data_IF_442881813998
#
_entry.id   IF_442881813998
#
_cell.length_a   1.000
_cell.length_b   1.000
_cell.length_c   1.000
_cell.angle_alpha   90.00
_cell.angle_beta   90.00
_cell.angle_gamma   90.00
#
_symmetry.space_group_name_H-M   'P 1'
#
loop_
_entity.id
_entity.type
_entity.pdbx_description
1 polymer ?
#
# COMPACT_ATOMS: atom_id res chain seq x y z
N UNK A 1 6.23 8.76 33.92
CA UNK A 1 5.88 8.24 32.40
C UNK A 1 6.24 8.96 31.46
N UNK A 2 7.15 8.06 30.61
CA UNK A 2 7.25 8.14 29.08
C UNK A 2 6.13 8.02 28.28
N UNK A 3 5.40 8.94 27.54
CA UNK A 3 4.70 9.25 26.41
C UNK A 3 5.22 8.77 25.33
N UNK A 4 5.35 7.60 24.60
CA UNK A 4 5.86 7.45 23.34
C UNK A 4 5.08 8.13 22.38
N UNK A 5 6.08 9.11 21.18
CA UNK A 5 5.57 9.93 20.38
C UNK A 5 4.62 8.77 19.66
N UNK A 6 3.36 9.29 19.06
CA UNK A 6 2.28 8.53 18.75
C UNK A 6 2.26 9.50 17.44
N UNK A 7 3.37 8.90 16.30
CA UNK A 7 3.39 9.11 14.84
C UNK A 7 1.88 8.56 14.05
N UNK A 8 1.10 10.02 13.83
CA UNK A 8 0.23 9.75 13.22
C UNK A 8 0.79 9.58 11.33
N UNK A 9 0.09 8.37 11.32
CA UNK A 9 -0.10 8.32 10.10
C UNK A 9 -1.03 9.19 9.05
N UNK A 10 -0.82 9.65 7.81
CA UNK A 10 -1.87 10.26 7.47
C UNK A 10 -1.66 10.34 5.95
N UNK A 11 -2.78 10.06 4.72
CA UNK A 11 -2.95 9.64 3.52
C UNK A 11 -3.77 10.69 2.90
N UNK A 12 -3.44 11.54 1.94
CA UNK A 12 -4.36 12.56 1.37
C UNK A 12 -4.94 11.14 -0.11
N UNK A 13 -6.26 11.55 -0.38
CA UNK A 13 -7.10 10.94 -1.40
C UNK A 13 -8.04 11.89 -2.04
N UNK A 14 -7.77 11.44 -3.47
CA UNK A 14 -8.63 12.01 -4.55
C UNK A 14 -9.61 10.98 -4.73
N UNK A 15 -10.99 11.69 -4.20
CA UNK A 15 -11.60 10.51 -4.39
C UNK A 15 -13.22 11.55 -4.91
N UNK A 16 -13.58 10.44 -6.35
CA UNK A 16 -14.76 11.15 -6.93
C UNK A 16 -16.30 10.65 -6.02
N UNK A 17 -16.72 11.37 -5.15
CA UNK A 17 -17.80 10.94 -4.47
C UNK A 17 -18.89 11.11 -5.40
N UNK A 18 -19.46 11.51 -6.41
CA UNK A 18 -20.71 10.58 -7.58
C UNK A 18 -19.82 9.08 -7.62
N UNK A 19 -19.11 8.59 -8.18
CA UNK A 19 -18.84 7.05 -8.55
C UNK A 19 -18.53 6.24 -7.00
N UNK A 20 -17.80 6.87 -6.10
CA UNK A 20 -17.95 6.11 -5.02
C UNK A 20 -16.79 5.52 -5.42
N UNK A 21 -15.52 6.33 -6.14
CA UNK A 21 -13.87 5.45 -5.82
C UNK A 21 -13.32 6.62 -5.73
N UNK A 22 -12.00 5.77 -5.33
CA UNK A 22 -10.61 6.96 -4.85
C UNK A 22 -9.62 6.64 -6.20
N UNK A 23 -9.41 8.04 -7.05
CA UNK A 23 -8.67 8.24 -7.69
C UNK A 23 -7.12 8.05 -8.04
N UNK A 24 -6.77 8.45 -6.82
CA UNK A 24 -5.77 8.53 -6.48
C UNK A 24 -5.74 8.70 -4.71
N UNK A 25 -4.24 8.28 -4.40
CA UNK A 25 -4.03 8.31 -2.92
C UNK A 25 -1.94 8.73 -2.93
N UNK A 26 -1.90 9.39 -2.03
CA UNK A 26 -0.53 10.42 -2.06
C UNK A 26 -0.84 9.79 -0.62
N UNK A 27 0.71 9.07 -0.19
CA UNK A 27 1.00 8.75 1.37
C UNK A 27 2.42 8.93 1.51
N UNK A 28 2.51 8.90 2.51
CA UNK A 28 4.25 9.22 3.47
C UNK A 28 4.98 7.75 3.11
N UNK A 29 6.53 7.54 3.42
CA UNK A 29 7.45 6.54 2.75
C UNK A 29 6.67 5.39 4.08
N UNK A 30 5.95 5.91 5.58
CA UNK A 30 6.13 4.58 6.74
C UNK A 30 4.57 4.45 6.03
N UNK A 31 3.58 4.83 5.44
CA UNK A 31 2.51 4.59 5.29
C UNK A 31 2.96 3.21 4.01
N UNK A 32 2.93 3.64 2.79
CA UNK A 32 3.42 2.84 2.00
C UNK A 32 4.16 1.24 2.21
N UNK A 33 5.59 1.62 3.57
CA UNK A 33 5.90 0.72 3.96
C UNK A 33 4.97 -0.21 4.50
N UNK A 34 4.15 0.16 5.70
CA UNK A 34 3.26 -0.71 6.00
C UNK A 34 2.33 -1.33 5.11
N UNK A 35 2.04 -0.52 4.05
CA UNK A 35 0.86 -1.21 2.91
C UNK A 35 1.33 -2.70 2.88
N UNK A 36 3.08 -2.59 2.16
CA UNK A 36 3.85 -3.32 1.39
C UNK A 36 3.60 -4.66 2.00
N UNK A 37 3.85 -4.62 3.55
CA UNK A 37 4.15 -5.45 4.46
C UNK A 37 2.92 -6.90 4.45
N UNK A 38 1.88 -6.36 4.41
CA UNK A 38 0.42 -7.28 4.11
C UNK A 38 0.29 -7.57 3.20
N UNK A 39 -0.05 -6.67 1.85
CA UNK A 39 0.13 -7.08 1.11
C UNK A 39 1.18 -8.24 0.14
N UNK A 40 3.02 -7.92 0.74
CA UNK A 40 3.49 -8.90 0.03
C UNK A 40 3.35 -10.38 0.50
N UNK A 41 3.15 -10.45 1.86
CA UNK A 41 2.04 -11.70 3.14
C UNK A 41 1.46 -12.25 2.02
N UNK A 42 0.21 -11.57 1.87
CA UNK A 42 -0.84 -11.95 1.52
C UNK A 42 -0.48 -12.91 -0.72
N UNK A 43 0.23 -11.41 -0.92
CA UNK A 43 0.88 -12.35 -2.31
C UNK A 43 1.78 -13.98 -1.73
N UNK A 44 2.18 -14.12 -1.26
CA UNK A 44 3.06 -15.29 -0.11
C UNK A 44 1.90 -16.66 -0.47
N UNK A 45 1.25 -15.86 0.52
CA UNK A 45 -0.11 -16.92 0.46
C UNK A 45 -1.12 -17.25 -0.32
N UNK A 46 -1.03 -16.54 -1.39
CA UNK A 46 -1.75 -16.33 -2.49
C UNK A 46 -0.92 -17.46 -3.89
N UNK A 47 -0.14 -16.91 -3.75
CA UNK A 47 0.98 -17.69 -4.54
C UNK A 47 1.28 -19.50 -4.38
N UNK A 48 1.56 -20.02 -3.42
CA UNK A 48 1.22 -21.21 -2.78
C UNK A 48 -0.47 -21.53 -2.74
N UNK A 49 -1.19 -21.30 -2.99
CA UNK A 49 -2.43 -21.54 -3.90
C UNK A 49 -2.69 -21.26 -5.07
N UNK A 50 -1.77 -20.72 -5.94
CA UNK A 50 -1.70 -20.79 -7.25
C UNK A 50 -2.24 -20.12 -8.33
N UNK A 51 -2.66 -18.66 -7.27
CA UNK A 51 -3.96 -17.63 -7.37
C UNK A 51 -3.80 -16.68 -7.33
N UNK A 52 -2.89 -15.91 -8.25
CA UNK A 52 -2.54 -14.40 -7.99
C UNK A 52 -2.90 -14.23 -9.23
N UNK A 53 -3.87 -13.90 -9.85
CA UNK A 53 -4.35 -13.41 -11.15
C UNK A 53 -5.33 -12.00 -10.87
N UNK A 54 -4.85 -10.77 -11.04
CA UNK A 54 -5.48 -9.33 -10.16
C UNK A 54 -5.42 -8.51 -9.92
N UNK A 55 -5.79 -7.10 -9.55
CA UNK A 55 -5.25 -6.25 -8.90
C UNK A 55 -3.79 -6.18 -8.02
N UNK A 56 -4.08 -6.96 -6.93
CA UNK A 56 -3.03 -7.33 -6.19
C UNK A 56 -1.53 -7.56 -6.46
N UNK A 57 -1.72 -8.47 -7.42
CA UNK A 57 -0.41 -8.94 -8.21
C UNK A 57 -0.16 -7.36 -8.82
N UNK A 58 -1.12 -6.92 -9.74
CA UNK A 58 -0.02 -5.72 -9.98
C UNK A 58 0.48 -4.53 -8.98
N UNK A 59 -0.21 -4.53 -7.73
CA UNK A 59 0.24 -3.44 -7.10
C UNK A 59 1.05 -4.17 -6.09
N UNK A 60 1.91 -5.37 -6.03
CA UNK A 60 2.82 -6.24 -5.33
C UNK A 60 4.28 -5.79 -6.34
N UNK A 61 3.42 -6.22 -7.48
CA UNK A 61 5.08 -5.72 -8.60
C UNK A 61 5.18 -4.18 -8.39
N UNK A 62 3.99 -3.01 -8.76
CA UNK A 62 4.48 -2.22 -8.26
C UNK A 62 5.02 -1.47 -7.20
N UNK A 63 4.88 -2.05 -5.93
CA UNK A 63 6.24 -2.20 -4.80
C UNK A 63 7.37 -2.91 -5.05
N UNK A 64 7.46 -3.19 -5.52
CA UNK A 64 8.94 -4.03 -5.49
C UNK A 64 9.50 -3.46 -6.84
N UNK A 65 8.83 -2.53 -7.90
CA UNK A 65 9.16 -2.00 -9.10
C UNK A 65 9.80 -0.66 -8.02
N UNK A 66 8.95 -0.04 -7.02
CA UNK A 66 8.89 1.51 -6.75
C UNK A 66 10.73 1.32 -5.79
N UNK A 67 11.57 0.01 -6.04
CA UNK A 67 12.46 0.83 -5.49
C UNK A 67 13.13 1.51 -5.65
N UNK A 68 13.05 2.12 -7.21
CA UNK A 68 13.84 3.53 -7.44
C UNK A 68 13.18 4.81 -7.49
N UNK A 69 14.29 5.61 -6.43
CA UNK A 69 14.26 6.84 -6.99
C UNK A 69 13.17 7.47 -5.94
N UNK A 70 12.91 7.43 -4.33
CA UNK A 70 12.50 8.92 -3.90
C UNK A 70 13.61 9.60 -3.00
N UNK A 71 14.32 10.28 -3.60
CA UNK A 71 15.14 11.51 -3.69
C UNK A 71 13.69 12.48 -2.87
#
# INVERSE_FOLDING_TARGET
MATAPTTALSMKLLVDTRAWHVLFAEASKDVVDLLSLPIGTFVKILEENSSIVGCVGCLYDSSENLKGTYL
#
